data_IF_896938711461
#
_entry.id   IF_896938711461
#
_cell.length_a   1.000
_cell.length_b   1.000
_cell.length_c   1.000
_cell.angle_alpha   90.00
_cell.angle_beta   90.00
_cell.angle_gamma   90.00
#
_symmetry.space_group_name_H-M   'P 1'
#
loop_
_entity.id
_entity.type
_entity.pdbx_description
1 polymer ?
#
# COMPACT_ATOMS: atom_id res chain seq x y z
N UNK A 1 -14.62 -38.26 6.51
CA UNK A 1 -13.13 -38.25 5.34
C UNK A 1 -13.15 -36.53 5.19
N UNK A 2 -12.15 -35.97 5.14
CA UNK A 2 -11.72 -35.00 4.60
C UNK A 2 -12.24 -34.54 2.84
N UNK A 3 -12.75 -33.68 2.85
CA UNK A 3 -13.87 -33.84 1.00
C UNK A 3 -12.40 -32.78 0.65
N UNK A 4 -11.37 -33.89 -0.29
CA UNK A 4 -10.94 -32.97 -0.93
C UNK A 4 -11.13 -31.61 -1.95
N UNK A 5 -10.86 -30.49 -1.84
CA UNK A 5 -11.30 -29.06 -2.28
C UNK A 5 -10.35 -28.88 -3.94
N UNK A 6 -10.45 -28.94 -4.88
CA UNK A 6 -9.03 -28.56 -6.38
C UNK A 6 -9.43 -27.32 -6.17
N UNK A 7 -7.73 -27.32 -5.85
CA UNK A 7 -7.48 -25.27 -6.49
C UNK A 7 -7.28 -25.27 -7.60
N UNK A 8 -7.76 -24.11 -8.08
CA UNK A 8 -7.69 -23.34 -9.86
C UNK A 8 -6.10 -24.01 -10.50
N UNK A 9 -5.30 -24.00 -9.87
CA UNK A 9 -3.53 -24.03 -10.40
C UNK A 9 -3.80 -25.86 -10.08
N UNK A 10 -3.75 -26.69 -9.60
CA UNK A 10 -4.36 -27.90 -9.61
C UNK A 10 -5.27 -28.63 -10.93
N UNK A 11 -6.17 -27.80 -10.96
CA UNK A 11 -7.07 -27.98 -11.71
C UNK A 11 -6.37 -27.85 -13.08
N UNK A 12 -5.78 -26.69 -13.52
CA UNK A 12 -5.31 -26.74 -14.32
C UNK A 12 -4.19 -27.48 -14.54
N UNK A 13 -3.30 -27.82 -13.90
CA UNK A 13 -2.02 -29.22 -13.88
C UNK A 13 -2.77 -29.97 -14.93
N UNK A 14 -3.70 -30.67 -14.07
CA UNK A 14 -4.86 -31.74 -14.48
C UNK A 14 -4.88 -31.65 -15.98
N UNK A 15 -5.29 -30.62 -16.36
CA UNK A 15 -5.92 -29.84 -17.67
C UNK A 15 -4.47 -30.16 -18.57
N UNK A 16 -3.56 -29.85 -17.87
CA UNK A 16 -1.53 -29.98 -18.95
C UNK A 16 -1.84 -31.25 -19.14
N UNK A 17 -1.58 -32.23 -17.83
CA UNK A 17 -1.30 -33.75 -17.95
C UNK A 17 -1.97 -34.42 -18.97
N UNK A 18 -3.77 -33.89 -19.22
CA UNK A 18 -4.69 -34.92 -20.05
C UNK A 18 -4.13 -34.57 -21.40
N UNK A 19 -3.87 -32.82 -21.64
CA UNK A 19 -3.50 -32.57 -23.15
C UNK A 19 -2.36 -33.12 -23.42
N UNK A 20 -0.98 -33.27 -22.47
CA UNK A 20 -0.17 -34.32 -22.97
C UNK A 20 -0.53 -35.57 -23.56
N UNK A 21 -1.52 -36.33 -22.98
CA UNK A 21 -1.84 -37.55 -23.38
C UNK A 21 -2.98 -37.40 -24.39
N UNK A 22 -3.29 -36.34 -25.32
CA UNK A 22 -4.20 -36.15 -26.54
C UNK A 22 -5.32 -36.16 -26.48
N UNK A 23 -5.98 -36.35 -25.16
CA UNK A 23 -7.26 -35.84 -24.69
C UNK A 23 -7.67 -34.61 -25.60
N UNK A 24 -8.95 -34.85 -25.96
CA UNK A 24 -9.98 -33.63 -26.19
C UNK A 24 -10.20 -32.82 -24.94
N UNK A 25 -10.42 -31.31 -24.87
CA UNK A 25 -11.09 -31.12 -23.70
C UNK A 25 -12.74 -31.04 -23.51
N UNK A 26 -13.35 -32.11 -24.08
CA UNK A 26 -14.46 -32.08 -23.97
C UNK A 26 -14.76 -33.28 -23.02
N UNK A 27 -13.79 -34.58 -23.21
CA UNK A 27 -13.38 -35.19 -22.40
C UNK A 27 -12.91 -35.69 -20.92
N UNK A 28 -12.06 -34.34 -21.26
CA UNK A 28 -11.56 -34.14 -19.89
C UNK A 28 -12.43 -33.26 -19.11
N UNK A 29 -13.66 -32.63 -19.42
CA UNK A 29 -14.04 -31.74 -19.08
C UNK A 29 -15.38 -32.82 -18.13
N UNK A 30 -15.57 -33.97 -18.91
CA UNK A 30 -16.51 -35.01 -19.04
C UNK A 30 -15.71 -35.76 -16.93
N UNK A 31 -14.29 -35.98 -17.57
CA UNK A 31 -13.66 -36.74 -16.31
C UNK A 31 -13.82 -36.05 -15.19
N UNK A 32 -13.65 -34.58 -15.18
CA UNK A 32 -13.23 -33.52 -14.08
C UNK A 32 -15.01 -33.35 -13.58
N UNK A 33 -15.66 -33.46 -14.38
CA UNK A 33 -17.38 -33.38 -13.79
C UNK A 33 -17.81 -34.44 -12.90
N UNK A 34 -16.88 -35.58 -13.60
CA UNK A 34 -17.33 -37.19 -12.74
C UNK A 34 -16.59 -37.56 -11.30
N UNK A 35 -15.14 -36.75 -11.38
CA UNK A 35 -14.39 -36.88 -10.15
C UNK A 35 -14.83 -36.06 -9.57
N UNK A 36 -14.83 -34.47 -9.52
CA UNK A 36 -15.05 -33.40 -8.62
C UNK A 36 -16.33 -33.02 -8.99
N UNK A 37 -17.54 -32.91 -9.41
CA UNK A 37 -18.75 -32.20 -9.30
C UNK A 37 -18.72 -31.24 -9.68
N UNK A 38 -19.36 -30.42 -8.63
CA UNK A 38 -19.29 -28.79 -8.30
C UNK A 38 -17.97 -28.01 -8.58
N UNK A 39 -17.29 -28.60 -8.34
CA UNK A 39 -15.40 -28.20 -7.96
C UNK A 39 -15.09 -28.29 -9.46
N UNK A 40 -15.57 -28.81 -10.07
CA UNK A 40 -14.92 -28.90 -12.12
C UNK A 40 -14.72 -27.23 -12.37
N UNK A 41 -13.83 -27.16 -13.52
CA UNK A 41 -13.74 -26.20 -14.51
C UNK A 41 -14.91 -26.46 -15.62
N UNK A 42 -15.22 -25.22 -15.62
CA UNK A 42 -16.34 -25.08 -16.66
C UNK A 42 -15.88 -25.58 -17.90
N UNK A 43 -17.09 -26.00 -19.23
CA UNK A 43 -16.56 -26.76 -20.28
C UNK A 43 -15.71 -25.16 -21.39
N UNK A 44 -16.26 -23.70 -21.04
CA UNK A 44 -15.27 -22.87 -21.48
C UNK A 44 -13.86 -23.14 -20.99
N UNK A 45 -13.79 -22.37 -19.84
CA UNK A 45 -12.44 -22.70 -19.16
C UNK A 45 -11.76 -23.89 -19.64
N UNK A 46 -11.41 -25.43 -19.67
CA UNK A 46 -11.46 -26.15 -20.33
C UNK A 46 -10.70 -26.19 -21.97
N UNK A 47 -12.31 -25.53 -22.71
CA UNK A 47 -11.39 -25.19 -23.74
C UNK A 47 -10.71 -24.04 -24.32
N UNK A 48 -10.55 -23.32 -23.18
CA UNK A 48 -9.74 -21.38 -23.35
C UNK A 48 -8.09 -22.14 -22.91
N UNK A 49 -8.05 -22.93 -21.62
CA UNK A 49 -6.62 -23.55 -21.35
C UNK A 49 -6.34 -24.57 -22.54
N UNK A 50 -7.07 -25.29 -23.44
CA UNK A 50 -6.34 -26.24 -24.63
C UNK A 50 -5.75 -25.27 -25.80
N UNK A 51 -6.80 -23.93 -25.80
CA UNK A 51 -6.29 -23.34 -26.59
C UNK A 51 -5.06 -22.57 -26.25
N UNK A 52 -4.92 -22.16 -25.33
CA UNK A 52 -3.31 -21.80 -24.48
C UNK A 52 -2.36 -22.73 -24.58
N UNK A 53 -3.11 -23.79 -24.31
CA UNK A 53 -1.46 -25.26 -24.69
C UNK A 53 -1.35 -25.22 -25.78
N UNK A 54 -2.11 -25.36 -26.85
CA UNK A 54 -1.67 -25.62 -28.29
C UNK A 54 -1.17 -24.29 -28.98
N UNK A 55 -0.81 -23.44 -28.23
CA UNK A 55 -0.61 -22.14 -28.53
C UNK A 55 1.54 -21.87 -27.91
N UNK A 56 1.55 -23.21 -27.51
CA UNK A 56 2.41 -23.39 -26.06
C UNK A 56 2.58 -22.96 -25.29
N UNK A 57 1.52 -21.97 -24.63
CA UNK A 57 1.81 -21.43 -23.31
C UNK A 57 1.14 -22.33 -22.32
N UNK A 58 2.62 -22.98 -21.40
CA UNK A 58 2.11 -23.75 -20.11
C UNK A 58 2.32 -23.55 -18.72
N UNK A 59 2.17 -21.82 -18.57
CA UNK A 59 2.46 -20.74 -17.22
C UNK A 59 0.51 -21.41 -17.06
N UNK A 60 0.11 -22.07 -16.04
CA UNK A 60 -0.99 -22.51 -15.54
C UNK A 60 -1.31 -21.16 -14.65
N UNK A 61 -0.18 -20.76 -13.67
CA UNK A 61 -0.47 -19.21 -12.67
C UNK A 61 -1.28 -18.36 -13.94
N UNK A 62 -2.29 -17.57 -13.21
CA UNK A 62 -2.75 -16.31 -13.54
C UNK A 62 -1.62 -15.08 -13.99
N UNK A 63 -1.37 -14.73 -15.23
CA UNK A 63 -0.96 -13.79 -15.45
C UNK A 63 -1.12 -12.11 -14.31
N UNK A 64 -0.38 -11.43 -14.33
CA UNK A 64 -0.50 -10.10 -13.80
C UNK A 64 -1.36 -9.64 -14.83
N UNK A 65 -2.64 -9.50 -13.90
CA UNK A 65 -3.90 -8.70 -14.69
C UNK A 65 -3.29 -7.13 -14.93
N UNK A 66 -4.03 -6.53 -15.96
CA UNK A 66 -3.80 -4.76 -15.87
C UNK A 66 -5.08 -4.39 -15.47
N UNK A 67 -4.47 -3.74 -13.92
CA UNK A 67 -4.54 -3.28 -13.12
C UNK A 67 -5.64 -2.29 -13.94
N UNK A 68 -6.25 -1.30 -12.72
CA UNK A 68 -6.60 0.06 -13.27
C UNK A 68 -5.68 1.23 -13.70
N UNK A 69 -5.76 1.38 -15.30
CA UNK A 69 -4.58 2.55 -15.38
C UNK A 69 -4.23 3.51 -14.58
N UNK A 70 -3.43 3.76 -14.06
CA UNK A 70 -3.11 5.12 -13.28
C UNK A 70 -3.11 6.59 -14.02
N UNK A 71 -3.83 7.12 -12.67
CA UNK A 71 -4.42 8.55 -13.46
C UNK A 71 -3.46 9.58 -13.29
N UNK A 72 -2.00 9.49 -12.48
CA UNK A 72 -0.92 10.39 -12.88
C UNK A 72 0.40 9.53 -12.73
N UNK A 73 1.20 10.20 -13.28
CA UNK A 73 2.27 9.70 -13.22
C UNK A 73 3.49 9.78 -11.55
N UNK A 74 4.18 8.78 -11.45
CA UNK A 74 4.85 9.14 -9.97
C UNK A 74 5.81 10.14 -9.85
N UNK A 75 6.73 10.43 -11.48
CA UNK A 75 7.59 11.48 -11.84
C UNK A 75 6.84 12.96 -11.63
N UNK A 76 5.40 13.05 -12.07
CA UNK A 76 4.67 14.08 -11.63
C UNK A 76 4.43 14.82 -10.28
N UNK A 77 4.52 13.74 -9.87
CA UNK A 77 3.73 13.94 -8.06
C UNK A 77 5.43 14.12 -7.05
N UNK A 78 6.48 13.33 -7.84
CA UNK A 78 8.05 13.86 -7.04
C UNK A 78 8.07 15.03 -7.66
N UNK A 79 8.00 15.77 -8.66
CA UNK A 79 8.53 16.97 -9.11
C UNK A 79 7.61 17.94 -8.39
N UNK A 80 6.74 17.74 -7.76
CA UNK A 80 5.79 18.87 -7.19
C UNK A 80 6.37 19.02 -5.77
N UNK A 81 7.22 17.78 -5.33
CA UNK A 81 7.74 17.77 -3.90
C UNK A 81 8.96 18.04 -4.29
N UNK A 82 9.72 17.83 -4.72
CA UNK A 82 11.00 18.44 -5.04
C UNK A 82 10.56 20.03 -5.01
N UNK A 83 9.67 21.04 -5.65
CA UNK A 83 9.28 21.71 -5.82
C UNK A 83 9.15 22.42 -4.22
N UNK A 84 8.06 21.86 -3.75
CA UNK A 84 7.80 22.26 -2.26
C UNK A 84 7.41 21.18 -1.65
N UNK A 85 8.56 20.76 -0.73
CA UNK A 85 8.38 19.44 0.09
C UNK A 85 7.22 19.47 1.23
N UNK A 86 6.63 20.80 1.73
CA UNK A 86 5.46 21.07 2.79
C UNK A 86 4.09 20.95 2.26
N UNK A 87 3.58 20.93 0.52
CA UNK A 87 2.83 20.82 0.29
C UNK A 87 1.62 19.75 1.17
N UNK A 88 0.21 20.22 1.51
CA UNK A 88 -0.72 19.24 2.23
C UNK A 88 -1.17 18.10 1.04
N UNK A 89 -1.60 17.23 1.74
CA UNK A 89 -2.69 16.30 0.87
C UNK A 89 -3.61 16.58 -0.27
N UNK A 90 -4.27 17.75 0.28
CA UNK A 90 -5.30 18.34 -0.30
C UNK A 90 -5.01 18.63 -1.49
N UNK A 91 -3.68 19.57 -1.31
CA UNK A 91 -3.47 20.58 -2.85
C UNK A 91 -3.14 19.63 -3.48
N UNK A 92 -1.92 18.84 -3.46
CA UNK A 92 -1.54 17.77 -4.12
C UNK A 92 -3.00 17.45 -4.78
N UNK A 93 -3.69 16.92 -4.52
CA UNK A 93 -5.03 16.57 -5.20
C UNK A 93 -5.67 17.32 -5.79
N UNK A 94 -5.48 18.45 -5.18
CA UNK A 94 -6.39 20.00 -6.41
C UNK A 94 -5.44 19.90 -7.50
N UNK A 95 -4.13 20.03 -7.81
CA UNK A 95 -3.40 20.51 -8.79
C UNK A 95 -3.37 19.09 -9.74
N UNK A 96 -3.10 17.46 -9.12
CA UNK A 96 -3.27 16.37 -9.87
C UNK A 96 -4.54 16.01 -10.58
N UNK A 97 -6.00 16.67 -9.80
CA UNK A 97 -7.25 16.44 -10.15
C UNK A 97 -7.33 15.07 -10.16
N UNK A 98 -7.27 14.63 -8.87
CA UNK A 98 -7.38 13.47 -7.77
C UNK A 98 -7.52 13.82 -6.80
N UNK A 99 -8.48 12.41 -5.83
CA UNK A 99 -8.39 12.11 -4.43
C UNK A 99 -7.76 12.49 -3.48
N UNK A 100 -7.40 13.02 -2.41
CA UNK A 100 -6.78 13.24 -1.53
C UNK A 100 -6.06 11.36 -0.49
N UNK A 101 -6.92 10.86 -0.80
CA UNK A 101 -6.61 9.17 -0.46
C UNK A 101 -5.61 8.86 -1.44
N UNK A 102 -5.97 8.63 -2.91
CA UNK A 102 -5.21 8.14 -4.09
C UNK A 102 -3.30 8.68 -3.99
N UNK A 103 -3.14 10.10 -3.67
CA UNK A 103 -1.69 10.76 -3.28
C UNK A 103 -1.80 10.05 -2.55
N UNK A 104 -2.14 9.78 -1.10
CA UNK A 104 -1.75 9.54 0.19
C UNK A 104 -1.10 8.07 -0.29
N UNK A 105 -2.10 7.12 -0.74
CA UNK A 105 -1.71 5.94 -0.90
C UNK A 105 -0.60 5.86 -2.09
N UNK A 106 -0.20 6.69 -3.03
CA UNK A 106 0.71 6.75 -3.81
C UNK A 106 2.05 7.14 -2.55
N UNK A 107 1.56 8.38 -2.05
CA UNK A 107 3.37 8.65 -1.54
C UNK A 107 3.61 7.33 -0.30
N UNK A 108 2.65 6.42 -0.11
CA UNK A 108 3.21 5.42 0.83
C UNK A 108 3.81 4.46 -0.45
N UNK A 109 2.92 4.22 -1.37
CA UNK A 109 3.89 3.29 -2.10
C UNK A 109 5.33 3.31 -2.50
N UNK A 110 5.85 4.93 -2.46
CA UNK A 110 6.85 5.36 -2.88
C UNK A 110 7.87 5.18 -1.62
N UNK A 111 7.08 5.08 -0.20
CA UNK A 111 7.95 5.19 0.94
C UNK A 111 7.78 6.00 1.57
N UNK A 112 7.15 7.30 0.91
CA UNK A 112 7.46 8.49 1.40
C UNK A 112 6.74 8.58 3.34
N UNK A 113 7.23 9.31 3.67
CA UNK A 113 6.86 9.33 5.35
C UNK A 113 6.95 11.32 5.61
N UNK A 114 5.65 11.59 6.69
CA UNK A 114 5.61 12.91 6.94
C UNK A 114 6.79 12.88 8.07
N UNK A 115 6.98 14.35 7.78
CA UNK A 115 8.22 14.53 8.97
C UNK A 115 7.56 15.80 9.32
N UNK A 116 8.01 16.19 10.72
CA UNK A 116 7.92 17.90 10.90
C UNK A 116 9.27 18.76 10.87
N UNK A 117 9.31 19.59 10.22
CA UNK A 117 10.54 20.09 9.93
C UNK A 117 11.64 20.40 11.45
N UNK A 118 12.74 21.02 10.95
CA UNK A 118 13.36 20.66 12.49
C UNK A 118 13.00 22.22 13.12
N UNK A 119 12.97 23.30 14.08
CA UNK A 119 12.68 24.37 14.48
C UNK A 119 14.59 24.91 14.75
N UNK A 120 14.46 25.54 13.45
CA UNK A 120 15.68 26.72 13.48
C UNK A 120 15.55 28.23 14.01
N UNK A 121 16.49 28.49 15.31
CA UNK A 121 16.08 29.59 16.14
C UNK A 121 16.54 30.87 15.19
N UNK A 122 16.73 31.11 13.89
CA UNK A 122 17.04 32.59 13.66
C UNK A 122 17.51 32.12 12.11
N UNK A 123 16.61 32.94 11.17
CA UNK A 123 17.18 33.17 9.55
C UNK A 123 18.62 33.45 9.66
N UNK A 124 19.56 33.23 9.08
CA UNK A 124 20.91 33.83 9.57
C UNK A 124 21.49 34.76 8.37
N UNK A 125 22.27 35.41 8.22
CA UNK A 125 22.44 36.47 7.65
C UNK A 125 23.60 36.79 7.75
N UNK A 126 25.14 36.49 7.16
CA UNK A 126 26.41 36.76 7.40
C UNK A 126 27.31 36.54 8.84
N UNK A 127 28.09 36.34 8.36
CA UNK A 127 29.77 35.28 9.06
C UNK A 127 30.34 35.65 10.38
N UNK A 128 30.32 35.09 11.67
CA UNK A 128 31.04 35.81 12.93
C UNK A 128 33.00 35.47 13.09
N UNK A 129 33.54 36.38 13.30
CA UNK A 129 34.92 36.20 13.92
C UNK A 129 34.56 36.30 15.37
N UNK A 130 35.78 35.91 15.75
CA UNK A 130 36.10 35.38 17.52
C UNK A 130 35.39 36.31 18.24
N UNK A 131 34.54 35.40 18.88
CA UNK A 131 33.38 35.64 20.13
C UNK A 131 33.72 34.52 21.26
N UNK A 132 33.46 34.94 22.28
CA UNK A 132 34.07 34.61 23.72
C UNK A 132 32.24 34.40 24.13
N UNK A 133 32.05 33.19 24.47
CA UNK A 133 30.34 32.69 24.83
C UNK A 133 29.94 32.69 26.20
N UNK A 134 29.06 33.09 26.73
CA UNK A 134 28.60 32.86 27.49
C UNK A 134 26.75 33.34 27.50
N UNK A 135 26.23 31.99 28.20
CA UNK A 135 24.87 32.18 27.74
C UNK A 135 24.20 31.76 29.65
N UNK A 136 22.88 32.52 29.36
CA UNK A 136 22.00 32.89 30.77
C UNK A 136 20.96 31.65 30.01
N UNK A 137 20.40 30.94 31.15
CA UNK A 137 19.27 30.28 31.19
C UNK A 137 18.41 30.30 31.81
N UNK A 138 17.16 31.09 31.52
CA UNK A 138 15.79 30.77 32.93
C UNK A 138 15.53 29.46 32.82
N UNK A 139 15.40 28.81 34.17
CA UNK A 139 14.74 27.93 34.93
C UNK A 139 13.75 28.22 35.26
N UNK A 140 12.44 27.76 34.97
CA UNK A 140 11.04 28.05 34.97
C UNK A 140 10.89 26.71 35.96
N UNK A 141 9.96 27.31 37.33
CA UNK A 141 9.92 26.60 39.05
C UNK A 141 9.07 25.65 38.46
N UNK A 142 7.87 25.68 37.44
CA UNK A 142 6.60 24.97 36.63
C UNK A 142 6.98 25.04 35.26
N UNK A 143 7.57 23.80 34.43
CA UNK A 143 7.95 23.66 33.45
C UNK A 143 6.61 22.42 32.74
N UNK A 144 5.45 22.53 32.72
CA UNK A 144 4.51 21.11 32.51
C UNK A 144 4.64 20.90 30.79
N UNK A 145 5.09 19.60 30.66
CA UNK A 145 5.70 19.11 29.29
C UNK A 145 4.05 18.82 29.01
N UNK A 146 3.48 18.33 27.93
CA UNK A 146 1.99 17.83 27.34
C UNK A 146 2.61 15.98 27.24
N UNK A 147 1.74 15.40 28.29
CA UNK A 147 2.08 13.85 27.71
C UNK A 147 1.25 13.17 26.69
N UNK A 148 2.20 12.24 26.76
CA UNK A 148 1.55 11.53 25.19
C UNK A 148 0.75 10.33 25.98
N UNK A 149 -0.42 9.56 25.70
CA UNK A 149 -0.87 8.57 26.21
C UNK A 149 -1.13 7.12 25.34
N UNK A 150 -1.02 6.47 25.27
CA UNK A 150 -1.48 5.12 24.67
C UNK A 150 -2.99 4.85 24.93
N UNK A 151 -3.97 4.59 24.31
CA UNK A 151 -5.41 4.34 24.44
C UNK A 151 -6.27 4.07 23.18
N UNK A 152 -7.13 3.91 23.43
CA UNK A 152 -8.07 3.10 22.37
C UNK A 152 -8.33 3.95 21.44
N UNK A 153 -8.61 4.20 19.93
CA UNK A 153 -8.70 5.38 18.89
C UNK A 153 -10.01 6.13 19.65
N UNK A 154 -10.56 6.89 19.41
CA UNK A 154 -11.54 7.97 19.84
C UNK A 154 -11.92 8.50 21.16
N UNK A 155 -10.67 7.83 22.64
CA UNK A 155 -10.97 7.93 23.89
C UNK A 155 -9.78 9.25 24.09
N UNK A 156 -10.33 10.00 24.95
CA UNK A 156 -9.97 11.39 25.02
C UNK A 156 -8.19 10.76 25.64
N UNK A 157 -7.35 11.57 25.63
CA UNK A 157 -6.23 11.22 26.11
C UNK A 157 -6.03 12.41 27.52
N UNK A 158 -5.00 11.91 28.42
CA UNK A 158 -5.04 12.14 29.97
C UNK A 158 -4.36 13.61 29.65
N UNK A 159 -5.25 14.48 29.84
CA UNK A 159 -5.00 15.97 30.49
C UNK A 159 -4.05 15.94 31.24
N UNK A 160 -3.01 17.18 31.41
CA UNK A 160 -1.95 17.27 32.17
C UNK A 160 -2.91 18.18 33.37
N UNK A 161 -2.62 17.86 34.54
CA UNK A 161 -3.46 18.32 35.51
C UNK A 161 -3.02 19.85 35.67
N UNK A 162 -4.06 21.04 35.42
CA UNK A 162 -3.55 22.51 35.62
C UNK A 162 -3.54 22.41 37.27
N UNK A 163 -2.69 22.68 37.68
CA UNK A 163 -2.50 22.71 39.32
C UNK A 163 -3.53 24.78 39.46
N UNK A 164 -4.80 24.12 39.94
CA UNK A 164 -5.26 25.43 40.49
C UNK A 164 -4.25 26.18 41.49
N UNK A 165 -4.18 27.77 41.18
CA UNK A 165 -3.15 28.11 42.56
C UNK A 165 -4.23 28.71 43.20
N UNK A 166 -3.84 28.06 44.65
CA UNK A 166 -4.45 28.47 45.88
C UNK A 166 -4.49 29.58 46.45
N UNK A 167 -5.43 30.23 46.03
CA UNK A 167 -5.71 31.98 46.61
C UNK A 167 -5.49 31.91 48.20
#
# INVERSE_FOLDING_TARGET
>A
MSIFVPNKVYLREILLHYFIQKKSAAEVHKILVQTYGDNALSDTTCRDWFRRFKNNDFELEDKERSGAPKKFQDKELEQLLDEDPSQTLSELGKILQVDESTVSKRLKGLGMIQKQGHWVPYELFFASHRIVTGDEKWIHYDNPKRRKSWGKPGHASRKTAAIRAKT
#
